data_IF_018187738243
#
_entry.id   IF_018187738243
#
_cell.length_a   1.000
_cell.length_b   1.000
_cell.length_c   1.000
_cell.angle_alpha   90.00
_cell.angle_beta   90.00
_cell.angle_gamma   90.00
#
_symmetry.space_group_name_H-M   'P 1'
#
loop_
_entity.id
_entity.type
_entity.pdbx_description
1 polymer ?
#
# COMPACT_ATOMS: atom_id res chain seq x y z
N UNK A 1 -19.32 -14.16 7.77
CA UNK A 1 -17.99 -13.33 8.29
C UNK A 1 -18.43 -11.54 8.32
N UNK A 2 -17.08 -11.44 9.37
CA UNK A 2 -17.41 -9.93 9.13
C UNK A 2 -15.98 -9.56 9.36
N UNK A 3 -15.76 -8.52 8.26
CA UNK A 3 -14.67 -7.32 7.97
C UNK A 3 -14.02 -6.47 9.07
N UNK A 4 -12.88 -6.90 10.09
CA UNK A 4 -12.49 -5.42 10.25
C UNK A 4 -11.32 -5.16 9.96
N UNK A 5 -11.57 -3.84 9.51
CA UNK A 5 -10.95 -3.10 8.81
C UNK A 5 -10.01 -2.42 9.74
N UNK A 6 -8.51 -2.67 9.69
CA UNK A 6 -7.65 -2.20 10.52
C UNK A 6 -6.93 -0.91 9.86
N UNK A 7 -7.67 0.10 10.26
CA UNK A 7 -6.50 1.06 9.50
C UNK A 7 -7.63 1.87 8.08
N UNK A 8 -8.75 2.92 8.57
CA UNK A 8 -9.51 3.16 7.96
C UNK A 8 -9.00 4.53 6.68
N UNK A 9 -8.17 4.21 6.22
CA UNK A 9 -7.63 5.10 5.18
C UNK A 9 -8.27 5.09 3.87
N UNK A 10 -7.18 5.80 3.22
CA UNK A 10 -7.53 5.64 1.09
C UNK A 10 -7.70 4.33 1.13
N UNK A 11 -7.18 2.84 1.51
CA UNK A 11 -7.42 1.96 0.99
C UNK A 11 -8.23 1.28 1.87
N UNK A 12 -7.97 1.23 3.03
CA UNK A 12 -8.71 0.60 3.96
C UNK A 12 -10.44 0.68 4.32
N UNK A 13 -10.61 1.86 3.90
CA UNK A 13 -12.20 2.32 4.18
C UNK A 13 -12.29 2.12 2.56
N UNK A 14 -11.64 2.58 1.58
CA UNK A 14 -12.00 2.35 0.21
C UNK A 14 -12.87 1.15 0.04
N UNK A 15 -11.93 -0.45 0.37
CA UNK A 15 -12.16 -1.76 0.60
C UNK A 15 -13.20 -1.52 1.34
N UNK A 16 -13.53 -1.19 2.45
CA UNK A 16 -14.57 -1.43 3.75
C UNK A 16 -15.92 -0.76 3.07
N UNK A 17 -15.92 0.15 2.81
CA UNK A 17 -16.89 0.57 2.11
C UNK A 17 -17.64 0.21 0.88
N UNK A 18 -16.84 -0.27 0.23
CA UNK A 18 -17.00 -1.19 -1.09
C UNK A 18 -17.78 -2.56 -0.47
N UNK A 19 -17.82 -3.22 0.45
CA UNK A 19 -17.76 -4.79 1.38
C UNK A 19 -19.24 -3.90 1.75
N UNK A 20 -19.11 -3.14 2.88
CA UNK A 20 -20.65 -2.83 3.24
C UNK A 20 -21.45 -2.30 2.69
N UNK A 21 -21.69 -1.61 1.43
CA UNK A 21 -22.18 -1.24 0.31
C UNK A 21 -22.99 -2.33 -0.30
N UNK A 22 -21.75 -3.67 -0.48
CA UNK A 22 -22.37 -4.85 -1.00
C UNK A 22 -23.02 -5.83 0.03
N UNK A 23 -23.78 -5.43 1.39
CA UNK A 23 -24.12 -5.88 2.43
C UNK A 23 -23.36 -7.11 3.23
N UNK A 24 -21.63 -6.99 2.99
CA UNK A 24 -20.89 -7.39 4.09
C UNK A 24 -21.00 -6.73 5.32
N UNK A 25 -20.81 -7.74 6.54
CA UNK A 25 -20.50 -6.80 7.64
C UNK A 25 -19.39 -6.46 8.08
N UNK A 26 -19.29 -5.39 8.54
CA UNK A 26 -17.64 -4.16 8.75
C UNK A 26 -17.94 -3.61 9.37
N UNK A 27 -16.90 -3.92 10.51
CA UNK A 27 -16.19 -2.74 10.92
C UNK A 27 -14.91 -2.04 11.04
N UNK A 28 -15.27 -0.73 10.99
CA UNK A 28 -13.74 0.01 11.09
C UNK A 28 -12.83 0.31 11.80
N UNK A 29 -11.39 0.65 12.43
CA UNK A 29 -10.50 1.15 13.01
C UNK A 29 -9.81 1.81 12.58
N UNK A 30 -10.20 3.26 13.08
CA UNK A 30 -9.77 4.39 12.75
C UNK A 30 -9.17 5.30 14.09
N UNK A 31 -8.77 6.35 13.54
CA UNK A 31 -8.53 6.97 14.99
C UNK A 31 -8.36 9.30 14.98
N UNK A 32 -8.74 9.36 15.88
CA UNK A 32 -8.34 10.75 16.01
C UNK A 32 -9.37 11.63 15.81
N UNK A 33 -9.38 12.82 14.63
CA UNK A 33 -10.34 13.69 14.02
C UNK A 33 -11.33 12.51 12.65
N UNK A 34 -10.61 11.55 12.28
CA UNK A 34 -11.22 10.77 11.19
C UNK A 34 -12.00 9.70 11.75
N UNK A 35 -11.92 9.47 13.09
CA UNK A 35 -12.71 8.57 13.60
C UNK A 35 -14.14 9.29 14.17
N UNK A 36 -13.53 10.61 14.56
CA UNK A 36 -14.89 11.41 15.22
C UNK A 36 -15.27 11.79 14.26
N UNK A 37 -15.39 12.27 12.93
CA UNK A 37 -16.09 12.53 11.79
C UNK A 37 -17.33 11.00 11.55
N UNK A 38 -16.31 10.33 11.32
CA UNK A 38 -17.10 8.70 11.03
C UNK A 38 -18.13 8.68 12.05
N UNK A 39 -18.13 8.81 12.76
CA UNK A 39 -19.34 8.30 14.06
C UNK A 39 -20.19 9.84 14.72
N UNK A 40 -19.53 10.82 13.72
CA UNK A 40 -21.14 12.03 14.13
C UNK A 40 -21.83 11.78 12.55
N UNK A 41 -21.00 11.68 11.92
CA UNK A 41 -21.79 12.10 10.23
C UNK A 41 -21.55 11.08 9.81
N UNK A 42 -20.81 9.65 9.79
CA UNK A 42 -20.75 8.38 8.67
C UNK A 42 -19.90 8.96 7.73
N UNK A 43 -19.22 7.73 7.23
CA UNK A 43 -18.13 7.78 6.14
C UNK A 43 -18.81 8.24 4.94
N UNK A 44 -18.12 9.68 4.13
CA UNK A 44 -19.06 10.39 3.05
C UNK A 44 -17.55 9.44 2.36
N UNK A 45 -18.29 8.66 1.45
CA UNK A 45 -17.86 8.06 0.00
C UNK A 45 -18.27 8.69 -1.22
N UNK A 46 -16.88 9.36 -1.66
CA UNK A 46 -17.13 10.19 -3.70
C UNK A 46 -16.67 9.15 -4.26
N UNK A 47 -17.57 8.55 -5.33
CA UNK A 47 -17.11 8.24 -6.19
C UNK A 47 -17.59 8.59 -7.75
N UNK A 48 -17.29 8.10 -9.27
CA UNK A 48 -18.19 8.80 -10.10
C UNK A 48 -19.50 8.53 -10.47
N UNK A 49 -20.06 7.18 -9.20
CA UNK A 49 -21.33 6.62 -9.66
C UNK A 49 -22.13 7.57 -8.56
N UNK A 50 -21.48 8.66 -7.83
CA UNK A 50 -22.32 9.63 -7.25
C UNK A 50 -21.54 9.27 -5.57
N UNK A 51 -21.86 10.16 -4.85
CA UNK A 51 -21.42 10.19 -3.47
C UNK A 51 -22.35 9.19 -2.41
N UNK A 52 -22.40 9.13 -1.58
CA UNK A 52 -22.51 7.61 -0.23
C UNK A 52 -22.44 8.57 1.06
N UNK A 53 -23.34 8.46 1.72
CA UNK A 53 -22.72 8.42 3.29
C UNK A 53 -23.08 7.28 3.90
N UNK A 54 -21.89 6.36 4.35
CA UNK A 54 -22.07 5.26 4.71
C UNK A 54 -21.98 5.26 6.45
N UNK A 55 -23.08 4.70 7.19
CA UNK A 55 -22.84 4.63 8.35
C UNK A 55 -22.51 2.93 9.33
N UNK A 56 -20.64 2.90 8.40
CA UNK A 56 -20.41 1.65 9.35
C UNK A 56 -20.09 2.36 10.81
N UNK A 57 -20.04 1.13 11.26
CA UNK A 57 -19.69 0.75 12.72
C UNK A 57 -17.90 1.47 12.63
N UNK A 58 -17.56 2.25 13.51
CA UNK A 58 -16.05 2.71 13.51
C UNK A 58 -15.92 2.95 15.64
N UNK A 59 -14.34 2.77 15.32
CA UNK A 59 -13.81 2.19 17.16
C UNK A 59 -12.12 2.87 16.41
N UNK A 60 -12.06 2.69 17.54
CA UNK A 60 -10.60 3.53 18.38
C UNK A 60 -9.32 2.19 18.01
N UNK A 61 -9.77 1.04 18.72
CA UNK A 61 -8.32 0.28 18.88
C UNK A 61 -9.12 -1.22 18.59
N UNK A 62 -8.72 -2.46 18.12
CA UNK A 62 -8.70 -3.51 18.08
C UNK A 62 -9.36 -4.24 19.44
N UNK A 63 -9.07 -3.59 20.44
CA UNK A 63 -10.10 -4.06 21.71
C UNK A 63 -11.44 -4.06 21.62
N UNK A 64 -11.79 -2.28 21.14
CA UNK A 64 -13.40 -2.08 21.16
C UNK A 64 -14.35 -2.51 20.37
N UNK A 65 -13.26 -3.09 18.75
CA UNK A 65 -13.47 -4.15 17.75
C UNK A 65 -14.25 -5.44 18.22
N UNK A 66 -14.14 -6.02 19.31
CA UNK A 66 -14.17 -6.98 19.60
C UNK A 66 -14.31 -8.22 19.12
N UNK A 67 -12.89 -8.32 18.72
CA UNK A 67 -12.68 -9.48 17.59
C UNK A 67 -12.97 -11.07 18.15
N UNK A 68 -13.64 -11.42 17.06
CA UNK A 68 -14.25 -13.10 17.41
C UNK A 68 -13.60 -13.81 16.67
N UNK A 69 -13.59 -15.00 16.99
CA UNK A 69 -13.65 -16.34 15.85
C UNK A 69 -14.68 -16.53 14.57
N UNK A 70 -14.16 -15.92 13.24
CA UNK A 70 -14.60 -16.24 12.11
C UNK A 70 -14.70 -14.73 11.59
N UNK A 71 -13.62 -13.70 12.67
CA UNK A 71 -13.66 -12.44 11.44
C UNK A 71 -12.53 -12.35 10.75
N UNK A 72 -12.58 -11.73 10.07
CA UNK A 72 -11.18 -11.73 8.99
C UNK A 72 -10.54 -10.11 8.99
N UNK A 73 -9.49 -9.83 9.58
CA UNK A 73 -8.51 -8.35 9.99
C UNK A 73 -8.23 -8.32 8.44
N UNK A 74 -8.41 -7.11 7.73
CA UNK A 74 -7.95 -6.51 6.96
C UNK A 74 -7.08 -5.09 7.26
N UNK A 75 -5.31 -5.40 7.17
CA UNK A 75 -4.87 -4.38 7.34
C UNK A 75 -4.55 -3.32 5.94
N UNK A 76 -4.92 -1.79 6.25
CA UNK A 76 -4.87 -0.73 5.74
C UNK A 76 -4.14 0.60 6.06
N UNK A 77 -3.39 0.22 7.21
CA UNK A 77 -2.60 1.46 7.92
C UNK A 77 -1.38 1.44 6.81
N UNK A 78 -0.70 2.33 6.68
CA UNK A 78 0.98 2.22 6.66
C UNK A 78 2.00 1.76 7.42
N UNK A 79 2.59 0.79 6.21
CA UNK A 79 3.45 0.31 6.49
C UNK A 79 4.28 0.25 8.18
N UNK A 80 5.11 1.45 8.53
CA UNK A 80 5.62 2.08 9.32
C UNK A 80 4.54 1.85 10.49
N UNK A 81 3.25 1.68 10.29
CA UNK A 81 2.32 1.08 11.34
C UNK A 81 2.30 -0.25 12.25
N UNK A 82 2.59 -0.87 10.91
CA UNK A 82 2.06 -2.15 11.25
C UNK A 82 2.46 -3.20 12.01
N UNK A 83 3.80 -2.77 12.58
CA UNK A 83 4.60 -3.67 13.76
C UNK A 83 3.50 -3.41 14.79
N UNK A 84 3.54 -2.33 15.40
CA UNK A 84 2.48 -1.82 16.63
C UNK A 84 1.03 -2.22 16.71
N UNK A 85 0.62 -2.13 15.27
CA UNK A 85 -1.20 -2.34 14.95
C UNK A 85 -0.93 -3.73 15.61
N UNK A 86 0.03 -4.58 14.70
CA UNK A 86 0.17 -6.22 14.78
C UNK A 86 -0.08 -6.65 16.19
N UNK A 87 0.95 -5.90 17.51
CA UNK A 87 1.19 -6.41 18.57
C UNK A 87 -0.09 -6.09 19.47
N UNK A 88 -0.84 -4.56 18.82
CA UNK A 88 -2.53 -4.41 19.80
C UNK A 88 -3.72 -5.19 19.19
N UNK A 89 -3.29 -5.61 17.98
CA UNK A 89 -4.50 -6.87 17.89
C UNK A 89 -4.03 -8.53 18.26
N UNK A 90 -2.89 -8.42 18.43
CA UNK A 90 -2.30 -10.49 18.88
C UNK A 90 -2.83 -9.67 20.42
N UNK A 91 -3.02 -9.26 21.01
CA UNK A 91 -2.98 -8.82 22.75
C UNK A 91 -4.88 -9.06 22.82
N UNK A 92 -5.22 -9.29 21.69
CA UNK A 92 -6.88 -8.77 22.33
C UNK A 92 -8.07 -10.21 20.99
N UNK A 93 -6.79 -11.06 20.19
CA UNK A 93 -7.68 -12.02 19.43
C UNK A 93 -6.11 -13.06 19.37
N UNK A 94 -7.00 -13.86 18.69
CA UNK A 94 -6.01 -15.64 18.84
C UNK A 94 -4.81 -15.44 17.61
N UNK A 95 -4.29 -16.48 17.79
CA UNK A 95 -3.10 -16.60 16.31
C UNK A 95 -3.82 -17.40 15.56
N UNK A 96 -5.13 -17.74 15.55
CA UNK A 96 -5.38 -18.45 14.15
C UNK A 96 -6.17 -17.23 13.47
N UNK A 97 -6.63 -16.05 14.35
CA UNK A 97 -7.42 -14.63 13.51
C UNK A 97 -6.38 -14.48 11.70
N UNK A 98 -7.52 -14.87 11.16
CA UNK A 98 -7.08 -14.23 9.80
C UNK A 98 -6.17 -12.91 9.62
N UNK A 99 -5.51 -12.88 9.11
CA UNK A 99 -4.77 -11.22 8.96
C UNK A 99 -4.43 -10.98 7.39
N UNK A 100 -5.01 -9.79 6.66
CA UNK A 100 -5.04 -9.54 5.11
C UNK A 100 -4.59 -8.56 5.21
N UNK A 101 -3.22 -8.94 4.51
CA UNK A 101 -1.84 -7.41 4.27
C UNK A 101 -2.68 -6.61 3.07
N UNK A 102 -3.46 -5.39 3.24
CA UNK A 102 -4.16 -4.78 1.99
C UNK A 102 -3.33 -3.40 2.00
N UNK A 103 -1.76 -3.74 2.08
CA UNK A 103 -0.93 -2.38 2.37
C UNK A 103 0.15 -3.03 0.93
N UNK A 104 0.58 -1.34 0.81
CA UNK A 104 1.71 -1.81 -0.18
C UNK A 104 3.26 -1.99 1.00
N UNK A 105 4.02 -2.07 -0.54
CA UNK A 105 5.28 -2.86 0.24
C UNK A 105 4.93 -4.82 0.37
N UNK A 106 6.16 -5.02 1.10
CA UNK A 106 6.64 -6.81 1.17
C UNK A 106 6.52 -7.07 2.31
N UNK A 107 6.88 -6.20 3.35
CA UNK A 107 7.30 -6.59 4.78
C UNK A 107 6.12 -7.05 5.55
N UNK A 108 4.97 -6.32 5.52
CA UNK A 108 3.32 -6.36 6.09
C UNK A 108 3.34 -8.00 6.42
N UNK A 109 3.47 -8.99 5.74
CA UNK A 109 2.85 -10.21 5.61
C UNK A 109 3.78 -10.79 6.48
N UNK A 110 5.46 -10.24 5.96
CA UNK A 110 6.36 -11.00 7.23
C UNK A 110 6.34 -10.77 8.58
N UNK A 111 6.15 -9.32 8.88
CA UNK A 111 5.55 -9.25 10.50
C UNK A 111 4.41 -9.86 10.76
N UNK A 112 3.52 -9.73 10.28
CA UNK A 112 2.28 -10.69 10.28
C UNK A 112 2.32 -11.94 10.72
N UNK A 113 3.51 -13.23 10.05
CA UNK A 113 3.76 -14.22 9.86
C UNK A 113 4.20 -14.94 11.44
N UNK A 114 5.17 -13.32 12.11
CA UNK A 114 5.55 -13.79 13.30
C UNK A 114 4.66 -13.91 14.25
N UNK A 115 3.75 -13.20 14.31
CA UNK A 115 2.49 -13.47 15.36
C UNK A 115 1.24 -14.00 15.07
N UNK A 116 0.81 -14.10 13.51
CA UNK A 116 -0.36 -14.83 13.16
C UNK A 116 -0.16 -16.12 12.38
N UNK A 117 -0.74 -17.24 12.32
CA UNK A 117 -1.06 -18.21 11.51
C UNK A 117 -1.02 -18.50 10.57
N UNK A 118 -2.61 -17.46 9.89
CA UNK A 118 -3.51 -17.23 8.56
C UNK A 118 -3.03 -15.92 8.20
N UNK A 119 -1.92 -15.83 7.23
CA UNK A 119 -1.83 -14.70 7.27
C UNK A 119 -1.62 -14.53 5.57
N UNK A 120 -2.29 -13.57 5.10
CA UNK A 120 -2.80 -13.40 3.81
C UNK A 120 -2.02 -12.31 2.41
N UNK A 121 -1.47 -11.90 1.69
CA UNK A 121 -1.15 -10.79 1.13
C UNK A 121 -1.96 -10.14 0.46
N UNK A 122 -1.95 -9.37 -0.62
CA UNK A 122 -3.04 -8.64 -0.73
C UNK A 122 -2.56 -7.54 -2.25
N UNK A 123 -2.41 -8.22 -3.19
CA UNK A 123 -1.65 -7.25 -4.43
C UNK A 123 -3.01 -6.10 -4.35
N UNK A 124 -2.95 -4.46 -4.58
CA UNK A 124 -3.55 -3.64 -4.17
C UNK A 124 -3.43 -2.82 -5.33
N UNK A 125 -4.36 -2.76 -6.55
CA UNK A 125 -4.45 -1.17 -7.24
C UNK A 125 -5.80 -0.71 -6.98
N UNK A 126 -5.87 -0.12 -6.05
CA UNK A 126 -7.55 0.97 -5.88
C UNK A 126 -6.78 1.81 -6.03
N UNK A 127 -6.92 3.33 -7.04
CA UNK A 127 -7.18 4.43 -6.80
C UNK A 127 -7.98 5.51 -6.18
N UNK A 128 -7.53 5.69 -4.86
CA UNK A 128 -8.60 5.88 -3.48
C UNK A 128 -7.53 6.88 -3.21
N UNK A 129 -8.26 7.85 -2.47
CA UNK A 129 -7.67 9.40 -1.91
C UNK A 129 -8.27 9.52 -0.26
N UNK A 130 -7.19 9.73 0.62
CA UNK A 130 -8.24 10.41 2.12
C UNK A 130 -7.37 11.29 2.88
N UNK A 131 -7.66 12.59 1.86
CA UNK A 131 -7.76 14.17 2.59
C UNK A 131 -8.07 14.90 3.30
N UNK A 132 -9.07 14.63 3.83
CA UNK A 132 -10.52 15.42 5.01
C UNK A 132 -10.65 13.95 5.55
N UNK A 133 -10.77 14.12 7.08
CA UNK A 133 -11.56 13.87 8.20
C UNK A 133 -13.45 13.18 7.53
N UNK A 134 -13.21 11.70 7.70
CA UNK A 134 -14.66 11.26 7.35
C UNK A 134 -14.18 11.30 5.83
N UNK A 135 -13.59 11.28 4.93
CA UNK A 135 -14.36 11.77 3.34
C UNK A 135 -13.21 10.90 2.91
N UNK A 136 -13.54 9.86 2.03
CA UNK A 136 -13.15 8.70 1.05
C UNK A 136 -13.27 9.24 -0.41
N UNK A 137 -12.66 9.38 -1.23
CA UNK A 137 -12.30 9.45 -2.28
C UNK A 137 -12.48 8.27 -3.17
N UNK A 138 -12.75 7.30 -4.29
CA UNK A 138 -12.52 6.59 -4.99
C UNK A 138 -12.89 7.06 -6.47
N UNK A 139 -11.76 6.42 -7.24
CA UNK A 139 -11.32 7.29 -8.47
C UNK A 139 -12.04 6.52 -9.43
N UNK A 140 -12.46 5.30 -9.46
CA UNK A 140 -13.28 4.38 -10.72
C UNK A 140 -14.67 3.85 -10.35
N UNK A 141 -15.13 3.64 -11.05
CA UNK A 141 -16.85 2.82 -11.16
C UNK A 141 -16.68 1.70 -11.35
N UNK A 142 -17.40 0.76 -10.59
CA UNK A 142 -17.36 -0.62 -10.43
C UNK A 142 -16.20 -1.43 -12.51
N UNK A 143 -15.45 -2.02 -12.23
CA UNK A 143 -14.73 -2.43 -11.28
C UNK A 143 -13.89 -0.97 -10.56
N UNK A 144 -14.01 -1.02 -9.16
CA UNK A 144 -13.43 0.40 -8.49
C UNK A 144 -11.88 0.11 -8.24
N UNK A 145 -11.05 -1.05 -8.75
CA UNK A 145 -9.12 -1.36 -8.50
C UNK A 145 -9.43 -2.87 -9.21
N UNK A 146 -8.56 -3.54 -8.38
CA UNK A 146 -7.68 -4.91 -8.46
C UNK A 146 -7.25 -5.36 -7.39
N UNK A 147 -7.98 -6.09 -6.78
CA UNK A 147 -7.70 -6.57 -5.41
C UNK A 147 -7.49 -8.16 -5.13
N UNK A 148 -6.30 -8.82 -5.62
CA UNK A 148 -6.04 -10.06 -6.07
C UNK A 148 -5.42 -10.30 -4.70
N UNK A 149 -5.40 -11.73 -4.08
CA UNK A 149 -5.13 -12.19 -2.70
C UNK A 149 -4.35 -13.63 -3.00
N UNK A 150 -3.88 -14.25 -1.81
CA UNK A 150 -3.37 -15.27 -1.80
C UNK A 150 -2.75 -15.58 0.13
N UNK A 151 -2.47 -16.79 0.51
CA UNK A 151 -1.66 -17.34 1.44
C UNK A 151 -0.30 -16.97 1.36
N UNK A 152 0.58 -16.61 2.60
CA UNK A 152 1.34 -15.82 2.37
C UNK A 152 2.38 -17.16 3.05
N UNK A 153 3.33 -17.56 2.79
CA UNK A 153 4.13 -16.73 1.67
C UNK A 153 3.72 -17.52 0.27
N UNK A 154 2.88 -18.43 0.55
CA UNK A 154 1.93 -18.89 -1.22
C UNK A 154 1.10 -19.52 -0.82
N UNK A 155 -0.22 -20.45 -1.95
CA UNK A 155 -1.06 -20.77 -1.84
C UNK A 155 -2.28 -19.76 -1.92
N UNK A 156 -3.37 -21.09 -1.84
CA UNK A 156 -4.62 -20.74 -1.97
C UNK A 156 -5.40 -21.57 -1.12
N UNK A 157 -7.05 -21.08 -0.59
CA UNK A 157 -7.73 -21.93 0.31
C UNK A 157 -8.69 -21.07 0.50
N UNK A 158 -9.89 -21.64 0.99
CA UNK A 158 -11.06 -21.71 0.83
C UNK A 158 -11.45 -20.00 1.59
N UNK A 159 -11.00 -19.78 2.39
CA UNK A 159 -11.15 -18.58 2.71
C UNK A 159 -10.62 -17.13 1.58
N UNK A 160 -9.12 -17.55 1.21
CA UNK A 160 -8.79 -16.93 -0.18
C UNK A 160 -9.99 -16.63 -1.46
N UNK A 161 -10.91 -18.13 -1.52
CA UNK A 161 -11.66 -17.85 -2.56
C UNK A 161 -12.69 -17.08 -2.05
N UNK A 162 -13.11 -16.84 -0.52
CA UNK A 162 -14.50 -16.19 -0.08
C UNK A 162 -14.23 -15.15 -0.19
N UNK A 163 -13.10 -14.51 0.23
CA UNK A 163 -12.71 -13.18 0.35
C UNK A 163 -12.42 -12.53 -0.98
N UNK A 164 -12.43 -13.21 -2.04
CA UNK A 164 -11.99 -12.84 -3.17
C UNK A 164 -13.54 -12.81 -4.23
N UNK A 165 -14.22 -13.71 -3.46
CA UNK A 165 -16.20 -13.47 -3.51
C UNK A 165 -16.37 -12.52 -3.43
N UNK A 166 -16.21 -12.21 -2.28
CA UNK A 166 -16.77 -11.26 -1.39
C UNK A 166 -16.31 -9.80 -2.16
N UNK A 167 -15.07 -9.54 -2.65
CA UNK A 167 -14.43 -8.38 -3.00
C UNK A 167 -15.08 -8.40 -4.39
N UNK A 168 -15.37 -9.33 -5.36
CA UNK A 168 -16.00 -9.13 -6.19
C UNK A 168 -17.34 -8.81 -6.37
N UNK A 169 -17.87 -9.27 -5.73
CA UNK A 169 -19.57 -8.76 -5.62
C UNK A 169 -19.56 -7.39 -4.52
N UNK A 170 -18.56 -6.57 -4.25
CA UNK A 170 -18.19 -5.44 -3.72
C UNK A 170 -17.76 -4.17 -4.76
N UNK A 171 -17.50 -4.84 -6.18
CA UNK A 171 -17.28 -4.21 -7.29
C UNK A 171 -15.86 -3.58 -7.45
N UNK A 172 -14.97 -4.99 -6.80
CA UNK A 172 -13.75 -5.07 -7.57
C UNK A 172 -13.28 -6.21 -8.20
N UNK A 173 -12.23 -6.02 -9.14
CA UNK A 173 -11.70 -7.35 -9.57
C UNK A 173 -10.81 -7.90 -8.98
N UNK A 174 -11.27 -9.23 -8.10
CA UNK A 174 -10.24 -9.94 -7.58
C UNK A 174 -10.26 -11.43 -8.17
N UNK A 175 -9.06 -12.33 -7.65
CA UNK A 175 -8.77 -12.82 -7.69
C UNK A 175 -7.63 -13.95 -6.60
N UNK A 176 -7.68 -14.95 -6.40
CA UNK A 176 -6.98 -16.08 -5.60
C UNK A 176 -6.02 -16.00 -6.23
N UNK A 177 -4.52 -15.96 -5.53
CA UNK A 177 -3.31 -16.58 -6.13
C UNK A 177 -2.87 -16.65 -5.70
N UNK A 178 -2.06 -18.28 -6.12
CA UNK A 178 -0.91 -19.12 -5.59
C UNK A 178 0.37 -18.34 -5.28
N UNK A 179 0.47 -17.42 -5.76
CA UNK A 179 1.96 -17.03 -5.21
C UNK A 179 1.97 -15.38 -5.23
N UNK A 180 0.95 -14.84 -4.53
CA UNK A 180 0.58 -13.24 -4.52
C UNK A 180 1.96 -11.98 -4.06
N UNK A 181 2.83 -12.72 -3.40
CA UNK A 181 4.40 -12.31 -3.01
C UNK A 181 4.84 -11.83 -4.65
N UNK A 182 4.48 -12.95 -5.49
CA UNK A 182 5.41 -12.60 -6.83
C UNK A 182 4.32 -11.10 -7.54
N UNK A 183 3.49 -10.88 -7.39
CA UNK A 183 2.97 -10.14 -7.69
C UNK A 183 3.46 -8.37 -7.16
N UNK A 184 2.74 -8.69 -5.59
CA UNK A 184 3.46 -7.82 -4.82
C UNK A 184 4.73 -7.44 -5.12
N UNK A 185 5.84 -8.17 -5.29
CA UNK A 185 7.45 -7.57 -5.34
C UNK A 185 7.52 -7.17 -7.31
N UNK A 186 6.27 -7.73 -8.02
CA UNK A 186 6.40 -6.91 -9.35
C UNK A 186 5.36 -5.24 -8.91
N UNK A 187 4.80 -5.21 -8.04
CA UNK A 187 4.20 -3.56 -7.60
C UNK A 187 5.15 -3.06 -7.02
N UNK A 188 5.95 -3.73 -6.27
CA UNK A 188 7.21 -2.39 -5.34
C UNK A 188 7.93 -2.03 -6.87
N UNK A 189 8.37 -2.89 -7.47
CA UNK A 189 9.27 -2.34 -8.75
C UNK A 189 8.50 -1.34 -9.75
N UNK A 190 7.65 -1.79 -10.20
CA UNK A 190 6.52 -0.51 -10.88
C UNK A 190 6.50 0.59 -10.19
N UNK A 191 6.52 0.67 -8.54
CA UNK A 191 6.06 1.86 -7.97
C UNK A 191 7.16 2.65 -7.22
N UNK A 192 8.21 2.12 -7.62
CA UNK A 192 9.64 2.92 -6.98
C UNK A 192 10.09 4.14 -7.12
N UNK A 193 9.47 5.13 -8.32
CA UNK A 193 8.56 6.25 -8.95
C UNK A 193 7.77 6.95 -8.37
N UNK A 194 7.00 6.24 -7.56
CA UNK A 194 6.16 6.90 -6.65
C UNK A 194 6.68 8.04 -5.33
N UNK A 195 8.04 7.59 -4.68
CA UNK A 195 8.96 8.55 -4.21
C UNK A 195 9.41 9.70 -4.72
N UNK A 196 9.91 9.84 -5.95
CA UNK A 196 10.37 10.68 -7.14
C UNK A 196 8.91 11.51 -7.27
N UNK A 197 7.64 11.32 -7.63
CA UNK A 197 6.79 12.09 -7.70
C UNK A 197 6.45 12.68 -6.42
N UNK A 198 6.56 12.22 -5.10
CA UNK A 198 6.12 12.84 -4.00
C UNK A 198 7.20 14.09 -3.82
N UNK A 199 8.54 13.95 -4.08
CA UNK A 199 9.51 14.88 -3.62
C UNK A 199 9.88 15.95 -4.78
N UNK A 200 9.52 15.54 -6.17
CA UNK A 200 9.89 16.87 -7.48
C UNK A 200 8.70 16.68 -7.99
N UNK A 201 8.53 17.78 -8.94
CA UNK A 201 7.58 17.66 -10.02
C UNK A 201 8.31 16.63 -11.26
N UNK A 202 7.58 16.47 -12.20
CA UNK A 202 7.50 15.25 -13.36
C UNK A 202 8.18 16.24 -14.20
N UNK A 203 9.98 15.75 -14.71
CA UNK A 203 10.11 16.62 -15.78
C UNK A 203 11.38 15.74 -16.74
N UNK A 204 11.74 16.08 -17.29
CA UNK A 204 12.71 15.35 -18.32
C UNK A 204 13.45 14.24 -18.19
N UNK A 205 13.99 14.26 -16.56
CA UNK A 205 15.15 13.64 -16.48
C UNK A 205 14.11 12.27 -15.16
N UNK A 206 13.03 12.26 -14.76
CA UNK A 206 12.03 11.57 -14.43
C UNK A 206 11.92 9.97 -14.76
N UNK A 207 11.84 10.27 -15.96
CA UNK A 207 11.96 8.38 -16.56
C UNK A 207 13.18 7.54 -16.39
N UNK A 208 14.08 8.98 -16.81
CA UNK A 208 15.88 8.16 -16.36
C UNK A 208 16.27 7.89 -14.55
N UNK A 209 15.83 8.93 -14.11
CA UNK A 209 15.68 8.20 -12.69
C UNK A 209 15.18 7.35 -11.86
N UNK A 210 13.75 7.05 -12.64
CA UNK A 210 13.11 6.09 -12.38
C UNK A 210 13.63 4.49 -12.94
N UNK A 211 14.04 4.38 -13.94
CA UNK A 211 14.56 3.44 -14.49
C UNK A 211 16.14 2.95 -13.95
N UNK A 212 16.72 3.42 -13.70
CA UNK A 212 18.09 3.50 -12.86
C UNK A 212 17.94 2.75 -11.22
N UNK A 213 16.27 3.53 -11.04
CA UNK A 213 15.98 3.11 -9.45
C UNK A 213 15.60 1.48 -9.94
N UNK A 214 14.69 1.11 -11.02
CA UNK A 214 14.35 -0.27 -11.01
C UNK A 214 15.39 -1.13 -11.68
N UNK A 215 16.80 -0.83 -12.46
CA UNK A 215 17.36 -1.28 -12.49
C UNK A 215 18.16 -2.14 -11.49
N UNK A 216 18.56 -1.12 -10.22
CA UNK A 216 18.97 -1.69 -8.88
C UNK A 216 18.30 -2.64 -8.52
N UNK A 217 17.17 -2.63 -8.28
CA UNK A 217 16.16 -3.45 -7.57
C UNK A 217 15.87 -5.05 -8.76
N UNK A 218 16.30 -4.48 -10.03
CA UNK A 218 16.44 -5.73 -10.93
C UNK A 218 17.77 -6.76 -10.20
N UNK A 219 18.42 -5.99 -10.20
CA UNK A 219 19.58 -6.84 -9.84
C UNK A 219 19.64 -7.00 -8.28
N UNK A 220 18.76 -6.54 -7.34
CA UNK A 220 18.55 -6.70 -5.79
C UNK A 220 18.03 -7.86 -5.72
N UNK A 221 16.79 -8.49 -6.80
CA UNK A 221 15.95 -9.20 -6.77
C UNK A 221 16.55 -10.35 -7.38
N UNK A 222 17.05 -10.10 -8.24
CA UNK A 222 17.95 -11.27 -8.53
C UNK A 222 18.86 -12.03 -7.91
N UNK A 223 19.97 -10.93 -7.41
CA UNK A 223 20.85 -11.75 -6.42
C UNK A 223 20.34 -12.11 -5.20
N UNK A 224 19.08 -11.78 -4.97
CA UNK A 224 18.11 -12.95 -3.55
C UNK A 224 17.41 -13.98 -4.26
N UNK A 225 17.29 -14.13 -5.08
CA UNK A 225 16.42 -15.30 -5.81
C UNK A 225 15.02 -15.32 -5.81
N UNK A 226 14.63 -13.97 -5.74
CA UNK A 226 13.11 -13.33 -5.80
C UNK A 226 12.60 -13.49 -7.35
N UNK A 227 11.65 -13.95 -7.76
CA UNK A 227 10.74 -13.91 -8.85
C UNK A 227 9.86 -12.82 -8.37
N UNK A 228 9.40 -12.36 -9.82
CA UNK A 228 8.32 -11.53 -9.83
C UNK A 228 7.70 -11.25 -10.58
N UNK A 229 6.29 -10.44 -10.92
CA UNK A 229 5.78 -10.11 -11.75
C UNK A 229 5.97 -8.87 -12.44
N UNK A 230 6.52 -8.91 -14.22
CA UNK A 230 6.66 -8.02 -15.18
C UNK A 230 5.47 -7.44 -15.35
N UNK A 231 6.33 -5.93 -15.46
CA UNK A 231 5.03 -4.75 -16.24
C UNK A 231 4.17 -5.42 -16.68
N UNK A 232 4.62 -6.33 -18.21
CA UNK A 232 3.22 -6.61 -18.67
C UNK A 232 2.33 -7.29 -18.24
N UNK A 233 2.69 -8.11 -17.22
CA UNK A 233 1.36 -8.99 -16.51
C UNK A 233 0.89 -8.33 -15.64
N UNK A 234 1.02 -7.36 -14.94
CA UNK A 234 0.93 -6.21 -14.04
C UNK A 234 -0.37 -5.30 -14.79
N UNK A 235 0.08 -5.32 -16.01
CA UNK A 235 -0.21 -4.00 -16.84
C UNK A 235 -1.74 -4.54 -17.57
N UNK A 236 -1.34 -6.19 -17.94
CA UNK A 236 -3.12 -6.78 -18.38
C UNK A 236 -3.79 -6.61 -17.69
N UNK A 237 -3.42 -7.10 -15.88
CA UNK A 237 -4.27 -7.43 -15.01
C UNK A 237 -5.41 -6.11 -14.40
N UNK A 238 -4.20 -4.65 -14.77
CA UNK A 238 -4.59 -3.35 -14.55
C UNK A 238 -5.46 -2.81 -15.39
N UNK A 239 -5.81 -4.16 -16.53
CA UNK A 239 -6.78 -3.49 -18.03
C UNK A 239 -8.29 -4.18 -17.49
N UNK A 240 -8.54 -4.93 -16.37
CA UNK A 240 -9.82 -5.06 -15.66
C UNK A 240 -10.07 -3.63 -14.86
N UNK A 241 -9.30 -2.10 -15.14
CA UNK A 241 -9.99 -1.20 -15.04
C UNK A 241 -10.27 -0.59 -15.96
N UNK A 242 -11.26 0.02 -16.53
CA UNK A 242 -11.78 0.82 -17.39
C UNK A 242 -10.98 2.54 -17.11
N UNK A 243 -10.33 3.03 -18.07
CA UNK A 243 -9.84 4.17 -18.27
C UNK A 243 -8.87 4.53 -16.85
N UNK A 244 -8.07 3.56 -16.71
CA UNK A 244 -7.37 4.10 -15.46
C UNK A 244 -6.37 4.66 -16.08
N UNK A 245 -5.33 5.99 -15.25
CA UNK A 245 -4.96 6.72 -15.88
C UNK A 245 -3.45 6.45 -16.22
N UNK A 246 -2.91 4.97 -15.37
CA UNK A 246 -2.19 4.59 -15.77
C UNK A 246 -1.05 5.24 -14.28
N UNK A 247 0.07 4.42 -14.38
CA UNK A 247 1.41 5.12 -12.94
C UNK A 247 1.61 6.77 -13.28
N UNK A 248 1.74 7.53 -14.54
CA UNK A 248 2.83 8.38 -14.94
C UNK A 248 1.25 9.45 -14.30
N UNK A 249 0.03 9.70 -14.47
CA UNK A 249 -0.59 10.63 -14.66
C UNK A 249 -1.24 10.66 -13.07
N UNK A 250 -1.47 9.81 -12.00
CA UNK A 250 -2.17 10.44 -10.59
C UNK A 250 -1.00 10.63 -9.67
N UNK A 251 -1.54 11.10 -8.64
CA UNK A 251 -0.43 11.34 -7.92
C UNK A 251 -0.60 10.32 -6.75
N UNK A 252 0.79 9.61 -6.33
CA UNK A 252 0.45 7.94 -5.58
C UNK A 252 0.69 8.80 -4.56
N UNK A 253 0.61 7.09 -3.36
CA UNK A 253 0.81 7.59 -2.11
C UNK A 253 1.43 8.25 -1.21
N UNK A 254 2.67 7.78 -1.43
CA UNK A 254 3.91 8.86 -1.20
C UNK A 254 3.65 10.26 -1.14
N UNK A 255 3.23 11.03 -2.39
CA UNK A 255 2.88 12.44 -2.63
C UNK A 255 1.69 12.61 -1.62
N UNK A 256 0.62 12.07 -1.44
CA UNK A 256 -0.61 11.80 -0.16
C UNK A 256 -0.09 12.53 0.86
N UNK A 257 1.16 11.51 1.28
CA UNK A 257 1.85 11.11 2.51
C UNK A 257 2.09 12.82 3.03
N UNK A 258 3.36 13.52 1.97
CA UNK A 258 3.77 14.64 1.91
C UNK A 258 2.45 15.66 2.25
N UNK A 259 1.30 15.83 1.54
CA UNK A 259 0.31 16.75 1.30
C UNK A 259 -0.34 16.39 2.34
N UNK A 260 -0.60 15.21 3.43
CA UNK A 260 -0.86 15.73 4.57
C UNK A 260 -0.01 16.31 5.68
N UNK A 261 1.36 16.09 4.94
CA UNK A 261 2.19 16.69 6.33
C UNK A 261 2.37 16.01 7.82
N UNK A 262 1.80 14.31 7.27
CA UNK A 262 2.10 13.83 8.95
C UNK A 262 3.30 13.71 9.31
N UNK A 263 4.33 14.37 8.60
CA UNK A 263 5.63 14.46 9.26
C UNK A 263 6.60 12.49 8.71
N UNK A 264 5.55 11.88 8.07
CA UNK A 264 5.81 10.30 7.68
C UNK A 264 5.50 10.15 6.08
N UNK A 265 6.91 9.25 6.09
CA UNK A 265 6.31 8.76 4.37
C UNK A 265 7.23 7.17 4.16
N UNK A 266 5.71 6.27 3.42
CA UNK A 266 6.38 4.93 3.22
C UNK A 266 7.51 4.28 2.46
N UNK A 267 8.63 5.50 2.25
CA UNK A 267 9.73 4.91 1.62
C UNK A 267 10.81 4.20 2.24
N UNK A 268 10.61 3.82 3.38
CA UNK A 268 11.78 3.05 4.11
C UNK A 268 10.89 1.68 3.87
N UNK A 269 10.12 1.30 2.96
CA UNK A 269 9.52 -0.11 2.75
C UNK A 269 9.27 -0.05 1.44
N UNK A 270 9.56 0.84 0.73
CA UNK A 270 9.29 0.82 -0.84
C UNK A 270 11.03 1.03 -1.39
N UNK A 271 11.30 2.11 -1.55
CA UNK A 271 13.17 2.04 -1.89
C UNK A 271 13.36 1.35 -0.76
N UNK A 272 13.19 1.69 0.70
CA UNK A 272 14.39 1.32 1.58
C UNK A 272 14.13 -0.25 1.59
N UNK A 273 13.33 -0.89 1.07
CA UNK A 273 13.49 -2.69 0.54
C UNK A 273 14.66 -2.84 -0.38
N UNK A 274 14.72 -2.00 -1.45
CA UNK A 274 15.67 -2.63 -2.32
C UNK A 274 17.05 -1.89 -1.59
N UNK A 275 16.99 -1.21 -1.28
CA UNK A 275 18.54 -0.96 0.00
C UNK A 275 18.81 -2.08 0.74
N UNK A 276 17.75 -2.66 1.66
CA UNK A 276 17.67 -4.12 2.19
C UNK A 276 18.39 -5.05 1.77
N UNK A 277 17.97 -4.92 0.39
CA UNK A 277 17.97 -6.50 -0.33
C UNK A 277 19.29 -6.17 -1.05
N UNK A 278 20.09 -4.91 -1.03
CA UNK A 278 21.13 -4.66 -2.19
C UNK A 278 22.25 -4.41 -0.77
N UNK A 279 21.77 -4.16 0.49
CA UNK A 279 23.17 -4.47 1.60
C UNK A 279 23.43 -5.77 1.85
N UNK A 280 21.83 -6.72 1.92
CA UNK A 280 22.09 -8.11 2.38
C UNK A 280 22.67 -9.13 0.95
N UNK A 281 23.17 -8.63 -0.22
CA UNK A 281 23.56 -9.29 -1.49
C UNK A 281 24.25 -8.83 -1.75
N UNK A 282 24.91 -7.60 -1.34
CA UNK A 282 26.33 -6.83 -1.76
C UNK A 282 26.02 -6.20 -3.33
N UNK A 283 24.72 -5.65 -3.36
CA UNK A 283 24.04 -4.94 -4.59
C UNK A 283 24.10 -3.66 -4.35
N UNK A 284 25.01 -2.83 -4.82
CA UNK A 284 24.49 -0.90 -4.66
C UNK A 284 23.24 -0.93 -5.19
N UNK A 285 23.28 -0.04 -4.50
CA UNK A 285 21.62 0.85 -4.65
C UNK A 285 21.77 2.18 -4.56
N UNK A 286 22.48 3.36 -5.23
CA UNK A 286 22.92 4.76 -4.49
C UNK A 286 21.69 5.36 -5.23
N UNK A 287 20.56 4.98 -6.26
CA UNK A 287 19.81 5.56 -6.53
C UNK A 287 18.31 5.58 -5.78
N UNK A 288 18.28 4.60 -5.66
CA UNK A 288 16.99 4.35 -4.02
C UNK A 288 17.52 4.77 -3.04
N UNK A 289 18.41 4.30 -2.60
CA UNK A 289 19.04 4.90 -0.61
C UNK A 289 19.22 6.32 -1.26
N UNK A 290 19.38 7.20 -2.18
CA UNK A 290 19.37 9.00 -2.20
C UNK A 290 17.60 9.45 -2.17
N UNK A 291 17.35 8.81 -2.90
CA UNK A 291 15.51 8.67 -3.01
C UNK A 291 14.89 8.80 -1.33
N UNK A 292 15.15 7.61 -1.34
CA UNK A 292 14.67 7.15 0.43
C UNK A 292 15.15 8.70 1.42
N UNK A 293 16.69 8.90 1.52
CA UNK A 293 16.98 9.16 2.27
C UNK A 293 16.26 11.12 2.24
N UNK A 294 15.81 11.42 0.94
CA UNK A 294 15.76 12.89 0.51
C UNK A 294 13.69 12.88 0.80
N UNK A 295 13.02 11.45 0.23
CA UNK A 295 11.87 11.55 0.58
C UNK A 295 11.90 11.38 2.29
N UNK A 296 12.24 11.05 2.98
CA UNK A 296 12.27 11.05 4.30
C UNK A 296 12.22 12.26 5.48
N UNK A 297 13.59 13.17 4.72
CA UNK A 297 13.88 13.98 5.03
C UNK A 297 12.86 15.27 4.69
N UNK A 298 12.80 15.39 3.56
CA UNK A 298 10.85 16.07 3.01
C UNK A 298 9.97 15.75 3.77
N UNK A 299 9.37 14.49 4.30
CA UNK A 299 8.59 14.57 5.43
C UNK A 299 8.75 14.66 6.80
N UNK A 300 9.76 14.73 7.42
CA UNK A 300 10.26 14.54 8.73
C UNK A 300 10.08 16.59 8.59
N UNK A 301 10.45 17.13 7.36
CA UNK A 301 11.07 18.94 7.68
C UNK A 301 9.05 19.06 7.23
N UNK A 302 8.46 18.34 7.01
CA UNK A 302 7.00 18.80 6.32
C UNK A 302 7.36 19.60 4.76
N UNK A 303 8.43 19.65 4.37
CA UNK A 303 8.07 19.96 2.78
C UNK A 303 7.27 20.03 2.23
N UNK A 304 6.53 20.89 0.77
CA UNK A 304 5.91 20.49 0.17
C UNK A 304 5.60 20.03 -0.78
N UNK A 305 5.17 18.76 -0.94
CA UNK A 305 5.24 17.99 -1.95
C UNK A 305 5.58 18.30 -3.40
N UNK A 306 6.32 18.18 -3.91
CA UNK A 306 6.73 18.58 -5.56
C UNK A 306 7.48 19.51 -5.49
N UNK A 307 8.24 19.55 -4.31
CA UNK A 307 8.50 20.98 -3.98
C UNK A 307 10.61 21.23 -4.41
N UNK A 308 10.84 19.73 -4.71
CA UNK A 308 12.71 19.68 -4.71
C UNK A 308 12.19 19.94 -6.26
N UNK A 309 13.79 20.61 -6.36
CA UNK A 309 13.90 20.74 -8.15
C UNK A 309 14.44 19.35 -8.65
N UNK A 310 14.23 19.18 -9.55
CA UNK A 310 14.72 17.54 -10.43
C UNK A 310 16.07 17.46 -10.82
N UNK A 311 16.70 18.64 -11.50
CA UNK A 311 17.67 18.57 -11.03
C UNK A 311 18.83 18.95 -9.64
N UNK A 312 18.27 18.97 -8.73
CA UNK A 312 18.90 18.41 -7.59
C UNK A 312 18.98 17.50 -7.07
N UNK A 313 17.48 16.33 -7.53
CA UNK A 313 17.52 15.10 -7.04
C UNK A 313 18.68 14.36 -7.45
N UNK A 314 18.73 14.68 -9.06
CA UNK A 314 19.73 14.34 -10.02
C UNK A 314 21.36 14.24 -9.84
N UNK A 315 21.43 15.56 -9.53
CA UNK A 315 22.43 16.09 -8.86
C UNK A 315 22.98 14.94 -7.22
N UNK A 316 22.39 14.89 -6.63
CA UNK A 316 22.23 14.20 -5.24
C UNK A 316 22.11 12.78 -5.31
N UNK A 317 21.69 12.66 -6.85
CA UNK A 317 21.87 11.13 -7.25
C UNK A 317 23.48 10.48 -8.21
N UNK A 318 23.75 11.63 -8.62
CA UNK A 318 24.96 11.24 -9.49
C UNK A 318 26.55 11.47 -8.64
N UNK A 319 26.02 12.58 -7.43
CA UNK A 319 27.20 12.04 -6.18
C UNK A 319 27.07 11.45 -5.32
N UNK A 320 25.81 10.50 -5.27
CA UNK A 320 26.27 9.19 -4.53
C UNK A 320 27.24 7.77 -5.42
N UNK A 321 26.15 7.77 -6.62
CA UNK A 321 27.02 6.79 -7.61
C UNK A 321 28.69 7.02 -7.96
N UNK A 322 28.94 8.08 -7.63
CA UNK A 322 30.45 8.30 -7.54
C UNK A 322 30.86 8.14 -6.36
N UNK A 323 30.52 7.90 -5.21
CA UNK A 323 30.74 7.69 -4.33
C UNK A 323 30.64 6.09 -4.07
N UNK A 324 29.84 5.18 -4.58
CA UNK A 324 30.11 3.96 -4.21
C UNK A 324 30.69 3.17 -5.54
N UNK A 325 31.39 3.89 -6.78
CA UNK A 325 32.02 3.52 -7.38
C UNK A 325 33.70 3.50 -7.09
N UNK A 326 33.91 5.13 -6.18
CA UNK A 326 35.01 4.39 -5.51
C UNK A 326 35.83 3.89 -4.12
N UNK A 327 34.02 3.22 -3.64
CA UNK A 327 34.47 2.08 -2.67
C UNK A 327 34.29 0.54 -2.30
N UNK A 328 33.77 0.66 -4.00
CA UNK A 328 33.74 -1.08 -4.48
C UNK A 328 34.88 -1.42 -5.29
#
# INVERSE_FOLDING_TARGET
MRYVIYGAGAIGAGIGSCLYSSGRDVILIARGAHLAAINDKGLLVHSPGGDAILRIPAVDTPADAAISAGDVVVLGMKTQDTAAALQALRSVSGIATPVVCAQNAVDNERLALRLFRNVYGMYVDLPAEHLEPGVIDIKFTAPHGVLDLGRYPAGVDDLTSTISGDLNDAGFSSAALADVRRTKYGKLVSGLGNAVKAVSAVGPQYDDIVSRARQEARQCLAAAGIDYAGEDELSERRQAIPGHPGPKVAPGSGWQSLKRGTGAIETDYINGEIVLLGRLHGVPTPVNETIQLIANTMARERRPAGSLPLDDLETAIASAESADRLTG
#
